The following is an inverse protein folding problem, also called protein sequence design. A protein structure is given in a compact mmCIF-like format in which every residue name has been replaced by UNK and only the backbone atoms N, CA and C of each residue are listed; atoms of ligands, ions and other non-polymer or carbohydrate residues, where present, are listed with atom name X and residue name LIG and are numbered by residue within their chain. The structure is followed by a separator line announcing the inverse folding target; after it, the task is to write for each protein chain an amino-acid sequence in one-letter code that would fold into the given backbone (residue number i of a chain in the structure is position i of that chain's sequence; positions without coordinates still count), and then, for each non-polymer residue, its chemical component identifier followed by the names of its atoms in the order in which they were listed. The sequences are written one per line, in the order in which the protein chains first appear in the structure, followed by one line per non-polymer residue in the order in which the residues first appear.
data_IF_799550229269
#
_entry.id   IF_799550229269
#
_cell.length_a   1.000
_cell.length_b   1.000
_cell.length_c   1.000
_cell.angle_alpha   90.00
_cell.angle_beta   90.00
_cell.angle_gamma   90.00
#
_symmetry.space_group_name_H-M   'P 1'
#
loop_
_entity.id
_entity.type
_entity.pdbx_description
1 polymer ?
#
# COMPACT_ATOMS: atom_id res chain seq x y z
N UNK A 1 17.40 8.66 -9.53
CA UNK A 1 17.27 7.77 -8.55
C UNK A 1 16.09 7.27 -8.38
N UNK A 2 15.68 6.42 -7.69
CA UNK A 2 14.34 5.78 -7.37
C UNK A 2 14.53 5.18 -5.97
N UNK A 3 13.25 4.66 -5.00
CA UNK A 3 13.10 4.01 -4.12
C UNK A 3 12.80 2.43 -4.98
N UNK A 4 13.76 1.63 -4.46
CA UNK A 4 12.75 0.27 -5.51
C UNK A 4 11.67 -0.23 -4.45
N UNK A 5 11.45 -0.35 -3.49
CA UNK A 5 10.24 -0.41 -2.76
C UNK A 5 10.00 0.33 -1.69
N UNK A 6 8.99 -0.32 -1.31
CA UNK A 6 8.09 0.55 0.14
C UNK A 6 9.23 0.91 1.42
N UNK A 7 9.41 1.11 1.91
CA UNK A 7 9.99 1.74 3.44
C UNK A 7 9.43 0.71 4.04
N UNK A 8 10.61 -0.16 4.85
CA UNK A 8 9.94 -1.89 5.35
C UNK A 8 10.31 -0.87 6.75
N UNK A 9 9.56 -1.74 8.22
CA UNK A 9 9.67 -1.41 9.28
C UNK A 9 10.17 -3.76 9.61
N UNK A 10 10.99 -3.52 10.75
CA UNK A 10 11.13 -5.00 10.89
C UNK A 10 10.90 -5.39 12.14
N UNK A 11 11.03 -6.66 12.90
CA UNK A 11 11.61 -6.66 14.39
C UNK A 11 12.70 -7.16 14.57
N UNK A 12 13.56 -7.85 13.54
CA UNK A 12 14.56 -8.29 13.83
C UNK A 12 16.09 -7.73 12.97
N UNK A 13 17.23 -6.79 13.43
CA UNK A 13 17.93 -6.80 12.65
C UNK A 13 19.05 -7.69 12.48
N UNK A 14 19.04 -8.66 12.99
CA UNK A 14 19.49 -10.47 12.46
C UNK A 14 19.08 -10.67 11.12
N UNK A 15 17.82 -10.49 10.96
CA UNK A 15 17.60 -11.10 9.84
C UNK A 15 17.46 -9.90 8.45
N UNK A 16 17.21 -8.36 8.55
CA UNK A 16 17.61 -7.77 7.89
C UNK A 16 19.04 -7.45 7.32
N UNK A 17 20.02 -7.06 8.35
CA UNK A 17 21.59 -7.74 8.11
C UNK A 17 21.93 -8.61 7.44
N UNK A 18 21.91 -9.82 8.09
CA UNK A 18 21.85 -11.35 7.22
C UNK A 18 21.38 -11.07 5.37
N UNK A 19 20.08 -10.86 5.70
CA UNK A 19 19.96 -10.80 4.11
C UNK A 19 20.48 -9.88 2.85
N UNK A 20 20.86 -8.76 3.55
CA UNK A 20 21.45 -7.62 2.63
C UNK A 20 22.99 -7.93 2.30
N UNK A 21 23.24 -8.17 3.34
CA UNK A 21 25.19 -8.91 3.43
C UNK A 21 25.14 -10.17 2.99
N UNK A 22 24.18 -10.81 2.16
CA UNK A 22 24.36 -12.09 1.91
C UNK A 22 24.69 -12.30 0.41
N UNK A 23 25.97 -12.98 -0.05
CA UNK A 23 25.72 -12.91 -1.51
C UNK A 23 25.01 -13.54 -2.19
N UNK A 24 24.53 -13.53 -3.26
CA UNK A 24 23.95 -14.10 -4.35
C UNK A 24 24.07 -14.67 -5.91
N UNK A 25 24.16 -15.02 -6.48
CA UNK A 25 24.41 -15.28 -7.61
C UNK A 25 24.33 -14.79 -8.64
N UNK A 26 23.18 -13.53 -8.38
CA UNK A 26 22.72 -12.40 -8.92
C UNK A 26 23.40 -11.28 -9.18
N UNK A 27 24.72 -11.30 -7.98
CA UNK A 27 25.38 -10.17 -7.73
C UNK A 27 26.50 -10.51 -8.43
N UNK A 28 26.94 -8.96 -9.31
CA UNK A 28 28.25 -8.91 -9.82
C UNK A 28 29.41 -9.08 -9.02
N UNK A 29 29.26 -8.00 -7.90
CA UNK A 29 30.31 -8.20 -6.43
C UNK A 29 29.53 -8.29 -5.05
N UNK A 30 30.05 -9.06 -4.15
CA UNK A 30 29.58 -9.21 -2.71
C UNK A 30 29.11 -8.12 -2.50
N UNK A 31 28.01 -7.88 -1.37
CA UNK A 31 26.95 -6.84 -0.83
C UNK A 31 28.77 -6.29 -0.33
N UNK A 32 28.71 -4.86 -0.02
CA UNK A 32 29.84 -4.19 0.58
C UNK A 32 28.97 -2.67 1.92
N UNK A 33 29.31 -2.94 2.98
CA UNK A 33 28.98 -1.90 3.66
C UNK A 33 30.13 -0.98 3.49
N UNK A 34 29.41 0.03 3.08
CA UNK A 34 30.32 1.84 2.43
C UNK A 34 30.52 2.64 3.39
N UNK A 35 29.69 2.65 4.30
CA UNK A 35 29.18 3.94 4.95
C UNK A 35 28.14 3.60 6.28
N UNK A 36 28.05 4.20 7.23
CA UNK A 36 27.19 5.20 8.06
C UNK A 36 27.42 5.44 9.15
N UNK A 37 27.16 5.47 10.35
CA UNK A 37 27.80 5.75 11.90
C UNK A 37 28.13 4.37 12.34
N UNK A 38 27.94 3.55 12.07
CA UNK A 38 28.51 1.94 12.91
C UNK A 38 29.77 2.25 12.83
N UNK A 39 30.33 1.01 13.88
CA UNK A 39 31.94 1.03 14.10
C UNK A 39 32.46 0.23 13.70
N UNK A 40 31.63 -1.07 13.18
CA UNK A 40 31.62 -2.26 12.48
C UNK A 40 31.40 -2.15 11.07
N UNK A 41 31.93 -3.62 10.31
CA UNK A 41 31.41 -3.63 9.19
C UNK A 41 30.42 -5.56 8.86
N UNK A 42 31.48 -5.98 10.07
CA UNK A 42 31.19 -7.45 10.06
C UNK A 42 29.90 -7.41 10.47
N UNK A 43 28.97 -8.54 9.89
CA UNK A 43 27.70 -8.58 10.17
C UNK A 43 27.16 -9.09 11.25
N UNK A 44 28.09 -9.98 12.46
CA UNK A 44 27.79 -9.98 13.81
C UNK A 44 28.11 -8.52 14.34
N UNK A 45 28.77 -7.85 14.03
CA UNK A 45 29.26 -6.67 15.11
C UNK A 45 28.12 -5.49 14.76
N UNK A 46 27.79 -5.59 13.71
CA UNK A 46 26.64 -4.40 12.76
C UNK A 46 25.11 -5.38 13.82
N UNK A 47 24.77 -6.01 13.99
CA UNK A 47 23.94 -7.04 14.33
C UNK A 47 23.74 -6.62 16.21
N UNK A 48 25.09 -6.73 16.62
CA UNK A 48 25.15 -6.56 18.01
C UNK A 48 24.93 -4.91 18.30
N UNK A 49 25.73 -4.12 17.52
CA UNK A 49 25.39 -2.67 17.88
C UNK A 49 24.05 -2.06 17.39
N UNK A 50 23.44 -2.61 16.76
CA UNK A 50 22.11 -2.55 16.40
C UNK A 50 21.36 -3.01 17.61
N UNK A 51 21.31 -3.78 18.47
CA UNK A 51 20.66 -4.77 19.29
C UNK A 51 20.70 -4.03 20.41
N UNK A 52 21.75 -3.24 20.94
CA UNK A 52 21.78 -2.44 21.93
C UNK A 52 21.28 -1.10 21.68
N UNK A 53 20.50 -0.57 20.59
CA UNK A 53 19.67 0.13 20.69
C UNK A 53 18.61 -0.13 20.86
N UNK A 54 17.57 -1.51 20.78
CA UNK A 54 16.56 -2.03 21.32
C UNK A 54 16.55 -2.35 22.88
N UNK A 55 17.22 -2.35 23.58
CA UNK A 55 17.87 -2.76 24.95
C UNK A 55 17.18 -1.50 25.66
N UNK A 56 17.60 -0.33 24.75
CA UNK A 56 17.53 1.14 25.29
C UNK A 56 15.67 1.01 25.21
N UNK A 57 14.57 0.63 24.56
CA UNK A 57 13.12 0.21 24.18
C UNK A 57 12.68 -0.53 24.01
N UNK A 58 12.96 -1.85 24.62
CA UNK A 58 12.22 -3.23 24.34
C UNK A 58 10.74 -3.15 24.05
N UNK A 59 9.82 -2.17 24.69
CA UNK A 59 8.70 -2.19 24.30
C UNK A 59 8.38 -1.33 22.66
N UNK A 60 9.41 -1.44 22.05
CA UNK A 60 9.53 -1.17 20.38
C UNK A 60 9.39 -2.36 19.67
N UNK A 61 8.32 -2.86 19.16
CA UNK A 61 7.88 -4.21 18.04
C UNK A 61 8.81 -3.84 16.97
N UNK A 62 9.05 -2.87 16.39
CA UNK A 62 9.62 -2.67 15.26
C UNK A 62 10.89 -1.71 15.02
N UNK A 63 12.05 -2.22 15.47
CA UNK A 63 12.86 -1.06 15.90
C UNK A 63 13.65 -0.82 14.31
N UNK A 64 13.62 -1.54 13.64
CA UNK A 64 14.54 -1.61 12.37
C UNK A 64 13.59 -0.64 11.28
N UNK A 65 14.08 -0.20 10.14
CA UNK A 65 13.95 0.86 9.38
C UNK A 65 14.84 0.51 8.30
N UNK A 66 14.28 -0.31 7.30
CA UNK A 66 14.90 -0.44 5.56
C UNK A 66 14.38 0.20 4.85
N UNK A 67 15.49 0.44 3.63
CA UNK A 67 14.96 1.57 2.40
C UNK A 67 16.06 0.87 1.55
N UNK A 68 15.71 1.07 0.04
CA UNK A 68 17.04 0.84 -0.58
C UNK A 68 16.66 1.68 -2.10
N UNK A 69 17.84 2.85 -2.46
CA UNK A 69 17.84 3.38 -3.20
C UNK A 69 18.45 3.14 -4.25
N UNK A 70 17.75 3.24 -5.37
CA UNK A 70 18.24 2.91 -6.99
C UNK A 70 18.71 3.61 -7.45
N UNK A 71 19.61 3.43 -8.38
CA UNK A 71 20.16 4.44 -9.89
C UNK A 71 19.59 3.94 -10.68
N UNK A 72 19.10 4.55 -12.14
CA UNK A 72 18.86 4.56 -13.29
C UNK A 72 20.24 3.17 -13.89
N UNK A 73 19.58 2.76 -14.78
CA UNK A 73 20.42 1.92 -15.52
C UNK A 73 21.54 2.34 -16.12
N UNK A 74 23.10 2.16 -16.11
CA UNK A 74 24.09 2.97 -16.59
C UNK A 74 24.51 3.74 -16.13
N UNK A 75 24.13 4.37 -14.91
CA UNK A 75 24.39 4.73 -13.96
C UNK A 75 25.27 4.51 -12.75
N UNK A 76 26.54 5.48 -12.17
CA UNK A 76 27.28 4.68 -11.11
C UNK A 76 27.61 5.40 -10.49
N UNK A 77 28.39 5.50 -9.14
CA UNK A 77 28.50 6.37 -8.00
C UNK A 77 29.87 5.90 -7.57
N UNK A 78 30.85 6.65 -6.83
CA UNK A 78 31.69 5.94 -6.01
C UNK A 78 31.06 5.96 -5.00
N UNK A 79 31.47 5.19 -3.73
CA UNK A 79 31.38 4.77 -2.55
C UNK A 79 30.64 6.00 -1.63
N UNK A 80 31.98 7.09 -1.61
CA UNK A 80 31.79 8.44 -1.26
C UNK A 80 30.57 9.42 -1.59
N UNK A 81 30.30 9.30 -2.82
CA UNK A 81 29.23 9.87 -3.32
C UNK A 81 27.94 9.41 -2.95
N UNK A 82 27.68 8.14 -2.79
CA UNK A 82 26.79 6.96 -2.47
C UNK A 82 26.50 7.51 -0.80
N UNK A 83 27.63 7.36 0.37
CA UNK A 83 27.59 7.80 1.50
C UNK A 83 26.51 9.21 1.67
N UNK A 84 27.37 10.37 0.74
CA UNK A 84 27.24 11.84 0.97
C UNK A 84 25.41 11.43 0.90
N UNK A 85 25.43 11.12 -0.41
CA UNK A 85 23.81 11.04 -0.83
C UNK A 85 22.94 10.08 0.50
N UNK A 86 23.12 9.34 1.20
CA UNK A 86 22.56 8.90 1.61
C UNK A 86 22.42 8.97 3.30
N UNK A 87 23.20 10.09 4.02
CA UNK A 87 23.71 10.78 4.88
C UNK A 87 22.41 11.92 4.51
N UNK A 88 22.76 12.47 3.54
CA UNK A 88 21.37 13.73 3.30
C UNK A 88 20.00 13.06 3.16
N UNK A 89 20.12 12.16 2.53
CA UNK A 89 18.68 11.46 2.21
C UNK A 89 18.58 11.41 3.89
N UNK A 90 19.62 10.12 4.83
CA UNK A 90 18.44 10.34 6.19
C UNK A 90 18.56 11.35 7.01
N UNK A 91 18.98 12.38 6.68
CA UNK A 91 19.06 13.83 7.65
C UNK A 91 17.56 14.34 7.34
N UNK A 92 17.42 13.98 6.05
CA UNK A 92 16.06 14.68 5.27
C UNK A 92 15.03 14.20 5.96
N UNK A 93 14.91 13.02 5.83
CA UNK A 93 13.95 12.04 6.35
C UNK A 93 13.56 12.46 7.94
N UNK A 94 14.53 12.99 8.63
CA UNK A 94 14.79 12.95 10.04
C UNK A 94 15.27 12.48 10.88
N UNK A 95 16.20 11.63 10.63
CA UNK A 95 17.03 10.81 11.67
C UNK A 95 18.13 11.82 11.61
N UNK A 96 18.18 11.53 13.47
CA UNK A 96 19.37 12.21 14.08
C UNK A 96 20.92 11.46 13.81
N UNK A 97 21.64 12.26 13.78
CA UNK A 97 23.52 11.23 13.37
C UNK A 97 23.66 10.33 14.62
N UNK A 98 22.82 10.13 15.48
CA UNK A 98 22.33 9.31 16.98
C UNK A 98 21.63 8.02 16.79
N UNK A 99 21.28 8.24 15.33
CA UNK A 99 20.21 6.93 14.65
C UNK A 99 21.53 6.00 14.50
N UNK A 100 21.34 5.09 15.50
CA UNK A 100 22.50 4.08 14.20
C UNK A 100 22.00 3.36 12.70
N UNK A 101 22.88 3.49 11.71
CA UNK A 101 22.57 3.41 10.37
C UNK A 101 24.09 3.00 9.84
N UNK A 102 24.06 1.85 8.78
CA UNK A 102 24.58 1.44 7.54
C UNK A 102 24.06 1.63 6.51
N UNK A 103 24.82 1.43 5.08
CA UNK A 103 24.99 1.55 4.28
C UNK A 103 25.32 0.35 3.30
N UNK A 104 24.41 -0.28 2.45
CA UNK A 104 25.21 -1.72 2.03
C UNK A 104 24.97 -1.47 0.44
N UNK A 105 26.02 -1.32 -0.10
CA UNK A 105 26.09 -1.30 -1.70
C UNK A 105 26.12 -2.85 -2.49
N UNK A 106 25.00 -2.61 -3.54
CA UNK A 106 24.92 -3.64 -4.16
C UNK A 106 24.65 -4.08 -5.89
N UNK A 107 25.15 -3.97 -6.44
CA UNK A 107 25.54 -4.27 -8.15
C UNK A 107 24.99 -5.48 -8.68
N UNK A 108 23.82 -5.34 -8.60
CA UNK A 108 22.51 -6.43 -9.23
C UNK A 108 22.25 -6.06 -10.44
N UNK A 109 23.14 -5.65 -11.46
CA UNK A 109 22.06 -5.25 -12.94
C UNK A 109 21.50 -3.50 -13.12
N UNK A 110 23.07 -3.32 -11.97
CA UNK A 110 22.47 -1.56 -11.99
C UNK A 110 22.39 -1.36 -10.33
N UNK A 111 23.75 -0.25 -9.74
CA UNK A 111 23.95 -0.23 -8.59
C UNK A 111 22.64 0.55 -7.23
N UNK A 112 23.04 -0.19 -6.18
CA UNK A 112 21.63 0.73 -5.37
C UNK A 112 22.22 0.43 -3.72
N UNK A 113 21.64 0.99 -3.38
CA UNK A 113 22.40 0.89 -1.59
C UNK A 113 21.11 0.40 -0.72
N UNK A 114 21.26 -0.71 0.31
CA UNK A 114 20.34 -0.67 1.06
C UNK A 114 20.96 -0.09 2.79
N UNK A 115 19.77 0.96 3.10
CA UNK A 115 19.82 1.64 4.19
C UNK A 115 19.17 0.83 4.99
N UNK A 116 20.07 0.24 6.49
CA UNK A 116 19.23 -0.14 7.31
C UNK A 116 19.63 0.40 8.61
N UNK A 117 18.69 1.20 9.56
CA UNK A 117 18.66 2.20 10.83
C UNK A 117 17.53 1.66 11.55
N UNK A 118 18.26 1.89 12.85
CA UNK A 118 17.89 1.97 13.88
C UNK A 118 16.67 3.30 14.35
N UNK A 119 15.32 2.54 14.59
CA UNK A 119 14.43 4.11 15.08
C UNK A 119 14.30 4.27 16.22
N UNK A 120 15.30 4.03 16.71
CA UNK A 120 15.93 4.19 18.61
C UNK A 120 16.76 5.31 18.07
N UNK A 121 16.95 6.14 19.15
CA UNK A 121 18.25 6.97 19.08
C UNK A 121 19.09 6.05 20.52
N UNK A 122 20.26 6.32 20.03
CA UNK A 122 21.29 5.93 21.34
C UNK A 122 20.87 7.04 22.26
N UNK A 123 20.72 8.53 22.07
CA UNK A 123 20.90 9.05 23.09
C UNK A 123 19.73 9.41 23.71
N UNK A 124 19.06 9.17 24.32
CA UNK A 124 17.88 8.61 25.08
C UNK A 124 16.21 8.29 24.63
N UNK A 125 16.71 6.99 23.56
CA UNK A 125 16.08 6.18 23.08
C UNK A 125 14.66 6.80 22.40
N UNK A 126 14.59 7.95 21.90
CA UNK A 126 13.64 8.72 21.34
C UNK A 126 13.19 7.87 20.13
N UNK A 127 12.21 7.44 19.81
CA UNK A 127 11.52 6.64 18.73
C UNK A 127 11.29 7.88 17.29
N UNK A 128 12.03 7.07 16.38
CA UNK A 128 11.72 7.59 15.55
C UNK A 128 10.42 7.43 14.63
N UNK A 129 9.28 8.23 14.44
CA UNK A 129 7.68 7.84 14.18
C UNK A 129 7.77 7.31 12.36
N UNK A 130 8.45 8.31 11.66
CA UNK A 130 8.15 7.98 10.40
C UNK A 130 6.28 8.47 9.81
N UNK A 131 6.03 9.60 9.84
CA UNK A 131 4.33 9.60 9.30
C UNK A 131 4.97 9.78 7.95
N UNK A 132 4.19 9.68 6.99
CA UNK A 132 4.20 9.41 5.77
C UNK A 132 5.41 9.55 4.73
N UNK A 133 5.95 8.41 5.14
CA UNK A 133 7.64 8.26 5.32
C UNK A 133 7.45 7.56 3.62
N UNK A 134 6.70 7.17 2.65
CA UNK A 134 6.86 6.53 1.51
C UNK A 134 6.79 8.33 0.59
N UNK A 135 5.77 9.09 0.89
CA UNK A 135 5.49 10.38 0.47
C UNK A 135 6.80 11.34 0.69
N UNK A 136 7.19 11.23 1.82
CA UNK A 136 8.47 11.96 1.72
C UNK A 136 9.58 11.71 1.19
N UNK A 137 10.01 10.47 1.47
CA UNK A 137 10.76 9.86 0.91
C UNK A 137 11.12 10.24 -0.67
N UNK A 138 9.76 9.66 -1.71
CA UNK A 138 9.81 10.31 -3.03
C UNK A 138 9.91 11.78 -3.60
N UNK A 139 9.70 12.99 -2.78
CA UNK A 139 9.76 14.03 -2.93
C UNK A 139 11.43 14.47 -2.43
N UNK A 140 11.96 13.70 -1.29
CA UNK A 140 13.52 13.91 -0.94
C UNK A 140 14.20 13.59 -1.79
N UNK A 141 13.87 12.35 -2.25
CA UNK A 141 14.70 11.51 -3.34
C UNK A 141 14.94 12.36 -4.90
N UNK A 142 13.67 13.26 -5.54
CA UNK A 142 13.70 14.27 -6.57
C UNK A 142 14.79 15.70 -6.36
N UNK A 143 14.76 16.00 -4.66
CA UNK A 143 15.36 16.80 -4.53
C UNK A 143 16.76 16.55 -4.46
N UNK A 144 17.54 15.08 -3.74
CA UNK A 144 18.61 14.67 -4.08
C UNK A 144 18.94 14.74 -5.36
N UNK A 145 18.42 14.40 -6.41
CA UNK A 145 18.20 14.37 -7.63
C UNK A 145 18.99 15.50 -8.05
N UNK A 146 18.17 16.62 -8.04
CA UNK A 146 18.68 18.23 -8.70
C UNK A 146 19.99 18.52 -7.60
N UNK A 147 20.05 18.06 -6.53
CA UNK A 147 21.20 18.77 -5.81
C UNK A 147 22.48 18.01 -5.96
N UNK A 148 22.69 16.49 -6.35
CA UNK A 148 23.27 15.91 -6.80
C UNK A 148 24.21 15.34 -7.57
N UNK A 149 23.22 16.39 -8.75
CA UNK A 149 23.27 16.38 -10.71
C UNK A 149 23.01 15.16 -10.99
N UNK A 150 22.07 14.28 -10.34
CA UNK A 150 21.98 12.90 -11.04
C UNK A 150 20.72 13.52 -11.84
N UNK A 151 20.38 12.11 -12.73
CA UNK A 151 19.50 11.83 -13.71
C UNK A 151 18.20 12.01 -12.72
N UNK A 152 17.45 13.15 -13.12
CA UNK A 152 15.76 13.10 -12.58
C UNK A 152 14.67 11.91 -13.22
N UNK A 153 14.53 10.85 -12.15
CA UNK A 153 13.58 10.30 -12.94
C UNK A 153 12.44 10.19 -13.13
N UNK A 154 11.94 10.83 -12.03
CA UNK A 154 10.89 11.51 -12.33
C UNK A 154 10.67 13.27 -11.60
N UNK A 155 10.72 13.76 -12.46
CA UNK A 155 10.13 14.89 -12.05
C UNK A 155 9.30 14.68 -11.12
N UNK A 156 9.38 15.22 -9.56
CA UNK A 156 8.10 15.19 -9.14
C UNK A 156 7.15 15.77 -9.75
N UNK A 157 6.10 15.12 -10.27
CA UNK A 157 5.17 15.42 -10.81
C UNK A 157 4.37 16.53 -10.01
N UNK A 158 5.06 17.69 -9.91
CA UNK A 158 4.74 18.35 -8.94
C UNK A 158 3.59 18.70 -8.51
N UNK A 159 3.13 19.11 -7.59
CA UNK A 159 1.80 19.22 -7.22
C UNK A 159 0.51 20.04 -7.74
N UNK A 160 1.18 19.20 -9.44
CA UNK A 160 0.47 19.43 -10.60
C UNK A 160 -1.37 18.98 -10.54
N UNK A 161 -2.15 19.50 -10.28
CA UNK A 161 -3.29 19.27 -10.13
C UNK A 161 -3.75 17.74 -11.39
N UNK A 162 -2.70 16.55 -11.09
CA UNK A 162 -3.30 15.37 -11.26
C UNK A 162 -4.61 15.20 -11.38
N UNK A 163 -5.09 15.59 -12.02
CA UNK A 163 -6.73 15.22 -12.11
C UNK A 163 -7.13 13.83 -11.23
N UNK A 164 -7.86 13.80 -10.14
CA UNK A 164 -7.94 12.70 -9.12
C UNK A 164 -8.45 11.26 -10.03
N UNK A 165 -7.60 10.71 -9.75
CA UNK A 165 -7.75 9.28 -10.99
C UNK A 165 -9.18 8.31 -9.91
N UNK A 166 -9.50 7.82 -11.05
CA UNK A 166 -10.58 6.12 -10.83
C UNK A 166 -9.71 5.33 -10.05
N UNK A 167 -10.10 4.56 -9.10
CA UNK A 167 -9.70 3.75 -8.25
C UNK A 167 -10.02 2.56 -9.16
N UNK A 168 -8.35 1.72 -9.68
CA UNK A 168 -8.34 0.42 -10.39
C UNK A 168 -9.32 -0.40 -10.44
N UNK A 169 -9.81 -1.09 -10.79
CA UNK A 169 -10.67 -2.68 -10.63
C UNK A 169 -10.03 -3.46 -9.56
N UNK A 170 -10.51 -4.36 -9.27
CA UNK A 170 -9.55 -5.49 -8.52
C UNK A 170 -9.44 -6.84 -9.29
N UNK A 171 -8.25 -7.51 -8.62
CA UNK A 171 -7.98 -8.86 -10.26
C UNK A 171 -8.96 -9.70 -10.29
N UNK A 172 -10.00 -9.75 -9.13
CA UNK A 172 -11.44 -10.90 -8.45
C UNK A 172 -12.06 -10.02 -10.16
N UNK A 173 -12.05 -8.66 -9.72
CA UNK A 173 -13.19 -8.08 -11.04
C UNK A 173 -13.06 -7.80 -12.30
N UNK A 174 -11.22 -7.86 -12.62
CA UNK A 174 -10.66 -8.19 -14.04
C UNK A 174 -11.25 -9.51 -14.58
N UNK A 175 -10.52 -10.66 -13.77
CA UNK A 175 -11.04 -11.58 -13.98
C UNK A 175 -12.14 -12.22 -14.58
N UNK A 176 -13.20 -11.93 -13.76
CA UNK A 176 -14.83 -11.36 -13.98
C UNK A 176 -15.68 -10.97 -15.06
N UNK A 177 -14.49 -10.01 -15.60
CA UNK A 177 -14.90 -9.13 -16.81
C UNK A 177 -14.38 -9.97 -18.36
N UNK A 178 -12.97 -10.71 -17.19
CA UNK A 178 -12.71 -11.36 -18.65
C UNK A 178 -13.49 -12.91 -19.25
N UNK A 179 -13.84 -13.51 -17.97
CA UNK A 179 -14.75 -14.76 -17.90
C UNK A 179 -16.20 -14.34 -18.55
N UNK A 180 -16.95 -13.10 -18.48
CA UNK A 180 -18.14 -12.37 -19.07
C UNK A 180 -18.07 -12.23 -20.30
N UNK A 181 -16.90 -11.66 -20.79
CA UNK A 181 -16.60 -10.27 -21.79
C UNK A 181 -17.41 -9.06 -21.83
N UNK A 182 -17.75 -8.83 -20.42
CA UNK A 182 -18.31 -7.69 -19.73
C UNK A 182 -17.53 -6.74 -18.96
N UNK A 183 -17.50 -5.35 -19.15
CA UNK A 183 -16.83 -4.81 -17.68
C UNK A 183 -17.33 -5.03 -16.64
N UNK A 184 -16.70 -4.99 -15.67
CA UNK A 184 -17.07 -4.89 -14.41
C UNK A 184 -18.32 -3.65 -13.68
N UNK A 185 -19.36 -4.25 -13.01
CA UNK A 185 -19.83 -3.47 -12.54
C UNK A 185 -19.66 -2.47 -12.14
N UNK A 186 -18.16 -2.41 -11.35
CA UNK A 186 -17.48 -0.65 -11.03
C UNK A 186 -16.78 -0.26 -12.31
N UNK A 187 -16.43 -0.98 -13.20
CA UNK A 187 -15.75 0.04 -14.24
C UNK A 187 -16.59 0.42 -15.32
N UNK A 188 -18.53 -0.75 -15.50
CA UNK A 188 -19.28 0.60 -16.08
C UNK A 188 -19.82 1.60 -15.50
N UNK A 189 -19.70 1.25 -14.25
CA UNK A 189 -20.36 2.52 -13.30
C UNK A 189 -19.10 3.84 -13.67
N UNK A 190 -17.98 3.71 -13.67
CA UNK A 190 -16.97 4.89 -13.63
C UNK A 190 -17.43 5.47 -14.93
N UNK A 191 -17.54 4.36 -15.62
CA UNK A 191 -17.61 4.85 -17.12
C UNK A 191 -18.56 5.82 -17.45
N UNK A 192 -20.10 5.37 -16.80
CA UNK A 192 -21.24 6.12 -16.81
C UNK A 192 -20.82 7.51 -16.39
N UNK A 193 -20.62 7.27 -14.93
CA UNK A 193 -20.58 8.63 -14.12
C UNK A 193 -19.57 9.83 -15.08
N UNK A 194 -18.13 8.86 -15.59
CA UNK A 194 -17.19 10.12 -16.23
C UNK A 194 -17.66 10.80 -17.62
N UNK A 195 -18.89 9.98 -18.64
CA UNK A 195 -19.41 10.33 -19.26
C UNK A 195 -20.78 11.35 -18.80
N UNK A 196 -21.37 11.27 -18.04
CA UNK A 196 -22.27 12.52 -17.74
C UNK A 196 -21.82 13.07 -16.95
N UNK A 197 -20.64 13.11 -16.74
CA UNK A 197 -19.95 14.54 -15.87
C UNK A 197 -19.06 15.37 -17.14
N UNK A 198 -18.79 15.02 -18.46
CA UNK A 198 -17.98 15.36 -19.40
C UNK A 198 -18.14 17.13 -19.27
N UNK A 199 -19.05 16.95 -19.53
CA UNK A 199 -19.85 18.62 -20.07
C UNK A 199 -20.00 19.52 -18.89
N UNK A 200 -19.78 19.42 -17.46
CA UNK A 200 -19.77 20.14 -16.08
C UNK A 200 -21.01 20.26 -16.29
N UNK A 201 -22.32 19.19 -16.22
CA UNK A 201 -23.79 19.22 -16.32
C UNK A 201 -24.01 20.25 -14.62
N UNK A 202 -25.17 20.81 -14.62
CA UNK A 202 -25.88 21.17 -13.52
C UNK A 202 -25.90 19.52 -12.94
N UNK A 203 -26.77 20.06 -11.47
CA UNK A 203 -27.09 18.32 -11.03
C UNK A 203 -28.10 17.85 -11.15
N UNK A 204 -29.14 18.69 -11.49
CA UNK A 204 -30.37 17.75 -11.80
C UNK A 204 -29.85 16.93 -13.18
N UNK A 205 -29.13 17.50 -14.29
CA UNK A 205 -29.07 17.12 -15.61
C UNK A 205 -28.13 15.93 -15.17
N UNK A 206 -27.18 15.84 -14.54
CA UNK A 206 -26.52 14.81 -13.76
C UNK A 206 -26.93 13.72 -13.33
N UNK A 207 -27.89 13.74 -12.64
CA UNK A 207 -29.48 13.01 -11.90
C UNK A 207 -30.09 12.28 -13.34
N UNK A 208 -30.74 13.15 -13.76
CA UNK A 208 -31.37 12.75 -14.78
C UNK A 208 -30.79 12.13 -15.76
N UNK A 209 -29.32 11.99 -15.68
CA UNK A 209 -28.52 10.85 -16.76
C UNK A 209 -28.24 10.20 -16.33
N UNK A 210 -27.79 9.59 -14.83
CA UNK A 210 -27.95 8.57 -13.75
C UNK A 210 -29.02 7.76 -14.25
N UNK A 211 -30.14 7.89 -13.81
CA UNK A 211 -31.59 7.53 -14.01
C UNK A 211 -31.40 6.90 -15.77
N UNK A 212 -31.50 7.36 -16.70
CA UNK A 212 -31.42 7.21 -17.49
C UNK A 212 -30.61 6.14 -18.08
N UNK A 213 -29.06 5.88 -17.37
CA UNK A 213 -28.49 4.78 -17.55
C UNK A 213 -28.78 3.57 -16.49
N UNK A 214 -29.74 3.71 -15.60
CA UNK A 214 -30.69 2.47 -14.67
C UNK A 214 -29.19 2.92 -13.65
N UNK A 215 -28.67 3.74 -13.42
CA UNK A 215 -27.79 4.25 -12.11
C UNK A 215 -28.50 4.69 -10.86
N UNK A 216 -28.57 3.91 -9.77
CA UNK A 216 -29.14 4.31 -8.77
C UNK A 216 -28.45 5.58 -7.68
N UNK A 217 -28.70 6.34 -7.27
CA UNK A 217 -27.63 7.38 -6.13
C UNK A 217 -28.73 7.12 -5.31
N UNK A 218 -27.97 7.88 -4.06
CA UNK A 218 -28.62 8.68 -2.56
C UNK A 218 -27.53 9.42 -2.63
N UNK A 219 -27.96 10.86 -2.35
CA UNK A 219 -26.93 11.86 -1.86
C UNK A 219 -26.94 11.62 -0.21
N UNK A 220 -25.90 12.11 0.45
CA UNK A 220 -25.54 11.89 1.92
C UNK A 220 -25.38 13.08 2.21
N UNK A 221 -26.34 13.44 3.12
CA UNK A 221 -26.39 14.85 3.11
C UNK A 221 -26.29 14.79 5.06
N UNK A 222 -25.51 15.55 5.46
CA UNK A 222 -25.21 15.53 6.65
C UNK A 222 -26.60 16.09 7.57
N UNK A 223 -26.18 15.80 9.06
CA UNK A 223 -27.97 16.43 9.89
C UNK A 223 -28.02 18.22 9.65
N UNK A 224 -26.70 18.88 9.46
CA UNK A 224 -26.47 20.40 9.48
C UNK A 224 -26.94 20.97 8.16
N UNK A 225 -27.28 20.20 6.70
CA UNK A 225 -27.80 19.99 5.82
C UNK A 225 -26.90 20.08 5.07
N UNK A 226 -25.26 19.99 5.31
CA UNK A 226 -24.16 20.05 4.07
C UNK A 226 -24.13 19.19 3.25
N UNK A 227 -23.86 19.30 1.96
CA UNK A 227 -23.64 17.87 1.38
C UNK A 227 -22.22 16.97 1.54
N UNK A 228 -22.49 16.00 1.95
CA UNK A 228 -21.11 14.92 1.90
C UNK A 228 -20.73 14.37 0.34
N UNK A 229 -21.59 13.95 -0.25
CA UNK A 229 -21.57 13.33 -1.70
C UNK A 229 -22.69 12.20 -2.06
N UNK A 230 -22.43 11.15 -2.57
CA UNK A 230 -23.37 10.41 -3.38
C UNK A 230 -22.54 8.87 -3.43
N UNK A 231 -23.61 8.02 -2.77
CA UNK A 231 -23.50 6.81 -3.00
C UNK A 231 -24.47 5.70 -4.21
N UNK A 232 -23.79 5.61 -4.93
CA UNK A 232 -24.40 4.83 -6.58
C UNK A 232 -24.65 3.34 -6.36
N UNK A 233 -25.83 3.04 -6.98
CA UNK A 233 -26.23 1.64 -6.99
C UNK A 233 -26.26 1.42 -9.23
N UNK A 234 -25.15 0.18 -8.95
CA UNK A 234 -25.67 -0.70 -10.45
C UNK A 234 -25.65 -1.63 -10.39
N UNK A 235 -26.75 -2.47 -11.27
CA UNK A 235 -26.80 -3.63 -11.12
C UNK A 235 -26.89 -4.69 -9.97
N UNK A 236 -27.77 -4.02 -8.84
CA UNK A 236 -27.82 -4.42 -7.71
C UNK A 236 -26.61 -4.27 -6.72
N UNK A 237 -25.51 -3.76 -7.16
CA UNK A 237 -24.58 -3.71 -6.69
C UNK A 237 -24.34 -2.11 -6.00
N UNK A 238 -23.72 -1.64 -4.10
CA UNK A 238 -23.89 -0.34 -4.03
C UNK A 238 -22.53 -0.14 -3.74
N UNK A 239 -22.38 1.39 -4.35
CA UNK A 239 -20.80 1.66 -4.60
C UNK A 239 -20.56 3.21 -3.34
N UNK A 240 -20.16 3.31 -2.59
CA UNK A 240 -19.79 4.44 -2.37
C UNK A 240 -18.56 5.14 -3.27
N UNK A 241 -18.65 6.65 -3.17
CA UNK A 241 -17.55 6.97 -4.10
C UNK A 241 -16.24 7.30 -4.15
N UNK A 242 -15.96 6.90 -2.52
CA UNK A 242 -14.61 6.14 -2.07
C UNK A 242 -14.24 5.38 -2.90
N UNK A 243 -15.10 4.24 -2.97
CA UNK A 243 -14.79 2.68 -3.43
C UNK A 243 -14.63 2.86 -5.13
N UNK A 244 -15.04 4.00 -6.40
CA UNK A 244 -15.11 4.14 -7.28
C UNK A 244 -13.78 5.07 -7.40
N UNK A 245 -13.25 5.96 -6.42
CA UNK A 245 -11.84 6.67 -6.92
C UNK A 245 -11.90 7.91 -5.85
N UNK A 246 -11.24 8.64 -5.83
CA UNK A 246 -10.99 9.87 -5.60
C UNK A 246 -12.01 11.27 -6.62
N UNK A 247 -11.99 10.71 -7.71
CA UNK A 247 -12.48 11.42 -9.31
C UNK A 247 -13.73 11.82 -8.30
N UNK A 248 -14.79 10.70 -7.72
CA UNK A 248 -15.91 10.54 -7.20
C UNK A 248 -16.27 11.59 -6.16
N UNK A 249 -15.38 12.46 -4.92
CA UNK A 249 -15.49 12.14 -3.91
C UNK A 249 -16.29 13.71 -4.06
N UNK A 250 -17.38 14.24 -3.05
CA UNK A 250 -18.14 15.39 -3.40
C UNK A 250 -16.89 16.68 -3.66
N UNK A 251 -15.68 16.60 -2.92
CA UNK A 251 -14.83 17.60 -3.36
C UNK A 251 -14.81 18.08 -4.28
N UNK A 252 -14.56 16.72 -4.95
CA UNK A 252 -13.88 16.59 -6.98
C UNK A 252 -15.43 16.07 -7.59
N UNK A 253 -16.23 16.45 -7.59
CA UNK A 253 -17.45 15.94 -8.47
C UNK A 253 -18.12 17.22 -8.33
N UNK A 254 -17.89 18.34 -7.21
CA UNK A 254 -18.96 20.21 -7.13
C UNK A 254 -17.98 20.59 -7.96
N UNK A 255 -16.66 20.25 -8.10
CA UNK A 255 -15.72 21.12 -9.69
C UNK A 255 -16.56 20.64 -10.46
N UNK A 256 -17.01 19.30 -10.30
CA UNK A 256 -17.29 18.66 -12.32
C UNK A 256 -18.77 18.99 -12.26
N UNK A 257 -19.25 19.46 -11.35
CA UNK A 257 -20.81 20.11 -11.73
C UNK A 257 -20.63 21.75 -11.77
N UNK A 258 -21.74 22.32 -12.39
CA UNK A 258 -22.35 23.85 -12.08
C UNK A 258 -23.04 23.47 -10.58
N UNK A 259 -22.71 23.21 -9.54
CA UNK A 259 -23.49 22.82 -7.74
C UNK A 259 -23.56 24.35 -8.08
N UNK A 260 -24.72 24.56 -7.46
CA UNK A 260 -25.84 24.84 -7.11
C UNK A 260 -26.61 24.77 -5.47
N UNK A 261 -26.32 25.30 -4.44
CA UNK A 261 -26.79 24.58 -3.28
C UNK A 261 -28.64 24.59 -3.37
N UNK A 262 -29.02 25.33 -3.94
CA UNK A 262 -31.00 25.49 -4.00
C UNK A 262 -30.95 24.44 -4.55
N UNK A 263 -30.33 23.46 -5.57
CA UNK A 263 -30.39 22.51 -6.39
C UNK A 263 -30.52 21.11 -5.13
N UNK A 264 -30.05 21.27 -4.20
CA UNK A 264 -30.35 20.44 -2.86
C UNK A 264 -32.15 20.80 -2.63
N UNK A 265 -32.30 21.44 -2.13
CA UNK A 265 -33.65 21.57 -1.67
C UNK A 265 -34.81 21.38 -3.19
N UNK A 266 -34.79 21.33 -4.11
CA UNK A 266 -35.29 20.69 -5.14
C UNK A 266 -35.22 19.00 -5.14
N UNK A 267 -34.48 18.79 -4.68
CA UNK A 267 -33.90 17.09 -4.35
C UNK A 267 -34.78 16.50 -3.15
N UNK A 268 -34.53 17.10 -2.04
CA UNK A 268 -35.61 17.10 -0.62
C UNK A 268 -36.92 17.08 -0.80
N UNK A 269 -37.31 17.91 -1.57
CA UNK A 269 -38.77 17.29 -1.96
C UNK A 269 -39.21 16.36 -3.33
N UNK A 270 -38.29 15.83 -3.92
CA UNK A 270 -38.42 14.73 -4.60
C UNK A 270 -37.74 13.50 -4.32
N UNK A 271 -37.59 13.76 -3.16
CA UNK A 271 -36.76 11.81 -2.95
C UNK A 271 -38.04 11.01 -1.97
N UNK A 272 -38.96 9.81 -2.69
CA UNK A 272 -39.48 9.28 -2.03
C UNK A 272 -38.94 9.18 -0.60
N UNK A 273 -39.88 9.06 0.95
CA UNK A 273 -38.91 8.69 1.67
C UNK A 273 -38.32 6.82 1.71
N UNK A 274 -37.28 7.07 1.99
CA UNK A 274 -36.28 6.28 2.51
C UNK A 274 -37.07 5.06 2.98
N UNK A 275 -38.08 3.71 2.36
CA UNK A 275 -38.42 2.69 2.76
C UNK A 275 -37.30 2.06 3.99
N UNK A 276 -37.34 1.97 5.09
CA UNK A 276 -36.41 1.27 5.91
C UNK A 276 -35.91 0.17 5.13
N UNK A 277 -34.44 -0.35 5.01
CA UNK A 277 -33.98 -1.78 4.13
C UNK A 277 -34.81 -2.68 5.47
N UNK A 278 -35.38 -3.70 4.77
CA UNK A 278 -35.74 -4.72 5.15
C UNK A 278 -34.08 -5.38 5.90
N UNK A 279 -34.53 -5.83 7.07
CA UNK A 279 -33.34 -6.64 7.63
C UNK A 279 -32.83 -7.78 6.98
N UNK A 280 -31.87 -7.78 6.48
CA UNK A 280 -31.16 -8.52 5.65
C UNK A 280 -31.17 -9.88 6.01
N UNK A 281 -32.19 -11.11 5.26
CA UNK A 281 -32.21 -12.11 5.42
C UNK A 281 -31.07 -12.88 6.07
N UNK A 282 -31.58 -13.35 7.52
CA UNK A 282 -30.49 -14.29 8.44
C UNK A 282 -29.52 -14.97 7.25
N UNK A 283 -28.34 -14.98 7.82
CA UNK A 283 -27.80 -16.17 6.72
C UNK A 283 -28.27 -17.31 6.87
N UNK A 284 -28.48 -18.27 6.09
CA UNK A 284 -28.85 -19.32 6.19
C UNK A 284 -28.02 -20.56 6.91
N UNK A 285 -28.49 -21.72 8.11
CA UNK A 285 -28.06 -22.41 8.86
C UNK A 285 -26.65 -22.88 8.28
N UNK A 286 -25.83 -22.95 8.19
CA UNK A 286 -24.83 -23.85 8.23
C UNK A 286 -24.67 -24.96 7.96
N UNK A 287 -24.30 -25.98 6.76
CA UNK A 287 -25.07 -27.03 6.50
C UNK A 287 -24.38 -28.05 7.95
N UNK A 288 -25.39 -29.05 8.09
CA UNK A 288 -24.91 -29.20 9.51
C UNK A 288 -23.27 -30.53 8.62
N UNK A 289 -22.53 -30.62 10.12
CA UNK A 289 -21.29 -31.34 9.42
C UNK A 289 -21.52 -32.93 9.03
N UNK A 290 -20.98 -33.28 7.64
CA UNK A 290 -20.87 -34.66 7.35
C UNK A 290 -21.22 -35.49 8.26
N UNK A 291 -21.44 -36.53 8.31
CA UNK A 291 -21.42 -37.83 9.25
C UNK A 291 -19.81 -38.51 9.35
N UNK A 292 -19.18 -38.27 10.40
CA UNK A 292 -17.67 -39.15 10.45
C UNK A 292 -17.73 -40.28 9.88
N UNK A 293 -17.06 -40.61 8.86
CA UNK A 293 -16.97 -42.10 8.54
C UNK A 293 -16.38 -43.19 9.66
N UNK A 294 -17.48 -44.39 9.18
CA UNK A 294 -17.01 -45.80 9.50
C UNK A 294 -16.03 -45.96 10.56
N UNK A 295 -15.48 -46.33 11.58
CA UNK A 295 -14.42 -46.96 11.90
C UNK A 295 -14.21 -48.10 10.98
N UNK A 296 -12.88 -48.27 10.44
CA UNK A 296 -12.07 -49.34 9.69
C UNK A 296 -12.64 -50.43 10.33
N UNK A 297 -12.75 -51.45 10.10
CA UNK A 297 -13.06 -53.08 10.40
C UNK A 297 -11.39 -53.30 11.21
N UNK A 298 -11.39 -53.89 12.33
CA UNK A 298 -10.13 -54.73 12.65
C UNK A 298 -10.09 -55.50 11.80
N UNK A 299 -8.25 -55.99 11.93
CA UNK A 299 -7.61 -56.82 11.05
C UNK A 299 -7.57 -57.91 12.15
N UNK A 300 -8.12 -59.29 10.94
CA UNK A 300 -8.21 -60.31 11.33
C UNK A 300 -7.17 -60.68 12.40
N UNK A 301 -7.07 -61.83 13.49
CA UNK A 301 -5.75 -62.44 13.88
C UNK A 301 -5.26 -63.20 12.90
N UNK A 302 -3.98 -63.09 13.30
CA UNK A 302 -2.84 -63.99 12.71
C UNK A 302 -3.30 -65.71 12.85
N UNK A 303 -2.92 -66.35 11.56
CA UNK A 303 -2.79 -68.03 12.19
C UNK A 303 -1.90 -68.42 13.12
N UNK A 304 -2.26 -69.10 14.21
CA UNK A 304 -1.45 -69.75 14.91
C UNK A 304 -0.59 -70.63 14.28
N UNK A 305 0.92 -70.00 14.77
CA UNK A 305 2.21 -71.34 14.27
C UNK A 305 2.04 -72.87 15.01
N UNK A 306 1.70 -73.43 14.00
CA UNK A 306 1.75 -75.10 14.00
C UNK A 306 3.72 -75.40 15.18
N UNK A 307 3.33 -75.95 15.96
CA UNK A 307 4.65 -76.62 16.95
C UNK A 307 5.50 -77.02 15.79
N UNK A 308 6.91 -77.81 15.35
CA UNK A 308 7.63 -78.08 14.95
C UNK A 308 7.45 -79.90 15.73
N UNK A 309 7.70 -80.97 14.68
CA UNK A 309 8.18 -82.06 15.17
C UNK A 309 9.44 -82.53 15.80
N UNK A 310 9.48 -83.45 16.54
CA UNK A 310 10.87 -83.84 17.19
C UNK A 310 11.65 -84.42 16.48
#
# INVERSE_FOLDING_TARGET
MKGMRKIKRGKSFAGVVRYVLQPGAHHKSDPVVIGGNMLSGSVLELISEFNDTKQLRPDVQKPVWHNSLRLPDGESLSNDQWVTIADDYMKRMGFSDTHLRCYVLHDDGGQHIHIIASRIDMLGGKLYLGRNENLISTRIITELEIDHALTVTKAASSLSNTKPKRKRISRNEQMLSERTGLPSPKEALQQILDKSLADTPDLLTFIKRLEEAEVGWTANVASTGKMNGFSFSYRDIAFKASQLGKSYSWANLSNRLNYDPDHLEAMRTGIPPKEPLAPAPAPAPAPAPAPAPAPAPAPAPAPATAPAPA
#
